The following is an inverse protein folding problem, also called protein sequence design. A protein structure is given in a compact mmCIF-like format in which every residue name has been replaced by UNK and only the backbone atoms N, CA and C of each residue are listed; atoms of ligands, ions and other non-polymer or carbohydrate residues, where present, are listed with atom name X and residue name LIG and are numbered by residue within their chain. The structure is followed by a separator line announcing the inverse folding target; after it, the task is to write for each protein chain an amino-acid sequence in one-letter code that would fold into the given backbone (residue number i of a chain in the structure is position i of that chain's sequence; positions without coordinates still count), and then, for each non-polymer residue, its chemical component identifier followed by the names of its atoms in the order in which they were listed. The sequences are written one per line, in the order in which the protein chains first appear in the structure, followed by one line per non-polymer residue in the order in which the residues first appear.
data_IF_808231463371
#
_entry.id   IF_808231463371
#
_cell.length_a   1.000
_cell.length_b   1.000
_cell.length_c   1.000
_cell.angle_alpha   90.00
_cell.angle_beta   90.00
_cell.angle_gamma   90.00
#
_symmetry.space_group_name_H-M   'P 1'
#
loop_
_entity.id
_entity.type
_entity.pdbx_description
1 polymer ?
#
# COMPACT_ATOMS: atom_id res chain seq x y z
N UNK A 1 4.74 2.27 2.76
CA UNK A 1 5.83 3.21 2.90
C UNK A 1 4.99 4.51 1.80
N UNK A 2 5.44 5.32 2.04
CA UNK A 2 5.34 6.55 1.57
C UNK A 2 6.00 6.84 0.13
N UNK A 3 4.85 7.16 -0.51
CA UNK A 3 5.48 7.08 -2.06
C UNK A 3 6.68 8.43 -2.39
N UNK A 4 7.65 8.24 -3.14
CA UNK A 4 8.75 8.88 -3.17
C UNK A 4 8.39 9.85 -4.47
N UNK A 5 8.69 11.34 -3.70
CA UNK A 5 8.19 12.53 -3.90
C UNK A 5 9.62 12.40 -5.70
N UNK A 6 8.88 12.97 -6.69
CA UNK A 6 9.92 12.98 -8.04
C UNK A 6 10.65 14.40 -7.99
N UNK A 7 11.94 14.09 -8.21
CA UNK A 7 12.85 15.11 -8.51
C UNK A 7 13.27 15.15 -10.44
N UNK A 8 13.16 16.20 -10.65
CA UNK A 8 12.90 16.30 -12.39
C UNK A 8 14.32 16.81 -12.98
N UNK A 9 15.39 15.72 -13.23
CA UNK A 9 16.60 16.55 -13.78
C UNK A 9 16.50 17.69 -14.91
N UNK A 10 15.40 17.88 -15.79
CA UNK A 10 15.45 18.53 -16.63
C UNK A 10 14.86 20.11 -16.11
N UNK A 11 14.22 20.14 -15.08
CA UNK A 11 13.93 21.58 -14.53
C UNK A 11 15.63 22.35 -14.09
N UNK A 12 15.95 21.62 -13.08
CA UNK A 12 17.21 22.28 -13.19
C UNK A 12 18.56 22.51 -14.11
N UNK A 13 18.16 21.73 -15.06
CA UNK A 13 19.07 22.01 -16.27
C UNK A 13 18.33 23.22 -16.95
N UNK A 14 17.29 23.35 -16.63
CA UNK A 14 16.55 24.47 -17.41
C UNK A 14 16.45 26.01 -16.64
N UNK A 15 16.72 25.73 -14.97
CA UNK A 15 17.00 26.84 -14.17
C UNK A 15 18.13 27.45 -14.45
N UNK A 16 19.11 26.39 -14.62
CA UNK A 16 20.69 26.57 -14.94
C UNK A 16 20.85 27.42 -16.09
N UNK A 17 20.49 27.01 -16.89
CA UNK A 17 20.11 27.32 -18.35
C UNK A 17 19.51 29.10 -18.73
N UNK A 18 18.19 29.00 -17.88
CA UNK A 18 17.59 31.03 -18.03
C UNK A 18 18.97 31.50 -17.08
N UNK A 19 19.25 31.13 -15.75
CA UNK A 19 20.58 31.60 -15.47
C UNK A 19 21.60 32.44 -16.13
N UNK A 20 22.15 31.24 -16.97
CA UNK A 20 23.03 31.29 -18.02
C UNK A 20 22.86 32.72 -18.78
N UNK A 21 21.52 32.72 -19.23
CA UNK A 21 20.68 33.54 -20.44
C UNK A 21 20.91 34.90 -20.10
N UNK A 22 20.37 35.07 -19.08
CA UNK A 22 20.21 36.02 -18.30
C UNK A 22 20.89 36.77 -17.83
N UNK A 23 22.32 36.43 -17.45
CA UNK A 23 23.51 36.80 -17.58
C UNK A 23 23.83 37.63 -18.63
N UNK A 24 23.77 37.37 -20.43
CA UNK A 24 23.92 37.04 -21.16
C UNK A 24 23.74 38.23 -21.67
N UNK A 25 22.03 38.44 -22.20
CA UNK A 25 21.28 39.07 -22.34
C UNK A 25 19.80 38.79 -21.35
N UNK A 26 19.48 40.26 -20.71
CA UNK A 26 18.10 40.17 -20.02
C UNK A 26 16.86 39.94 -20.68
N UNK A 27 17.19 40.41 -22.01
CA UNK A 27 16.09 40.70 -23.24
C UNK A 27 15.94 39.58 -24.12
N UNK A 28 16.98 38.44 -24.11
CA UNK A 28 17.23 37.89 -25.02
C UNK A 28 15.68 36.99 -25.67
N UNK A 29 15.88 37.31 -26.95
CA UNK A 29 14.22 36.84 -27.91
C UNK A 29 15.14 36.64 -29.52
N UNK A 30 14.06 34.97 -29.93
CA UNK A 30 15.15 34.01 -30.71
C UNK A 30 13.88 34.18 -31.64
N UNK A 31 12.86 34.63 -31.24
CA UNK A 31 11.75 34.50 -32.05
C UNK A 31 10.53 33.33 -31.79
N UNK A 32 9.79 33.21 -32.38
CA UNK A 32 8.36 32.18 -32.56
C UNK A 32 8.42 31.62 -30.92
N UNK A 33 8.17 32.44 -29.84
CA UNK A 33 8.00 31.90 -28.25
C UNK A 33 9.57 31.26 -27.99
N UNK A 34 10.43 31.57 -28.74
CA UNK A 34 12.07 31.21 -28.02
C UNK A 34 12.52 32.44 -27.37
N UNK A 35 12.00 32.95 -26.57
CA UNK A 35 12.23 34.07 -25.60
C UNK A 35 12.50 33.56 -24.49
N UNK A 36 13.16 34.42 -23.24
CA UNK A 36 13.35 34.05 -21.86
C UNK A 36 11.96 34.22 -21.24
N UNK A 37 11.21 34.90 -21.89
CA UNK A 37 9.87 35.20 -20.97
C UNK A 37 9.22 33.91 -20.97
N UNK A 38 9.24 33.04 -21.99
CA UNK A 38 8.72 31.93 -22.10
C UNK A 38 9.54 30.56 -21.77
N UNK A 39 10.28 30.36 -21.59
CA UNK A 39 11.35 29.42 -20.82
C UNK A 39 10.86 30.04 -19.41
N UNK A 40 11.08 31.18 -18.60
CA UNK A 40 10.38 31.33 -17.09
C UNK A 40 9.18 30.76 -17.02
N UNK A 41 8.39 31.18 -17.71
CA UNK A 41 6.93 30.88 -17.77
C UNK A 41 6.47 29.03 -17.92
N UNK A 42 7.14 28.17 -18.99
CA UNK A 42 7.23 27.38 -18.89
C UNK A 42 7.71 26.46 -17.28
N UNK A 43 8.85 26.97 -16.92
CA UNK A 43 9.68 26.51 -15.63
C UNK A 43 8.79 26.71 -14.68
N UNK A 44 8.36 28.08 -14.61
CA UNK A 44 7.11 28.33 -13.44
C UNK A 44 5.63 27.30 -13.64
N UNK A 45 5.46 27.09 -14.85
CA UNK A 45 4.17 25.96 -15.06
C UNK A 45 4.68 24.50 -14.44
N UNK A 46 6.11 24.14 -14.78
CA UNK A 46 5.93 22.65 -14.34
C UNK A 46 6.18 22.57 -12.86
N UNK A 47 7.04 23.76 -12.64
CA UNK A 47 7.44 23.58 -10.52
C UNK A 47 5.73 23.39 -10.21
N UNK A 48 4.96 24.37 -10.38
CA UNK A 48 3.50 24.33 -9.85
C UNK A 48 3.07 23.07 -10.41
N UNK A 49 3.05 22.38 -11.17
CA UNK A 49 2.48 20.86 -11.79
C UNK A 49 2.94 19.77 -10.69
N UNK A 50 4.33 19.98 -10.38
CA UNK A 50 4.98 18.95 -9.29
C UNK A 50 4.62 19.43 -8.15
N UNK A 51 4.50 20.57 -7.49
CA UNK A 51 3.85 20.88 -6.17
C UNK A 51 3.06 20.33 -6.25
N UNK A 52 1.72 21.30 -6.86
CA UNK A 52 0.25 20.23 -6.92
C UNK A 52 0.49 18.17 -7.18
N UNK A 53 1.15 18.08 -7.59
CA UNK A 53 1.32 16.55 -7.96
C UNK A 53 2.09 16.11 -6.39
N UNK A 54 2.96 16.40 -5.78
CA UNK A 54 3.14 15.97 -4.56
C UNK A 54 2.74 16.30 -3.11
N UNK A 55 1.58 17.31 -3.52
CA UNK A 55 0.70 17.23 -2.33
C UNK A 55 -0.59 16.76 -2.41
N UNK A 56 -0.94 15.76 -3.58
CA UNK A 56 -1.79 15.10 -3.76
C UNK A 56 -1.23 13.68 -3.42
N UNK A 57 0.16 13.22 -3.49
CA UNK A 57 0.67 11.91 -2.92
C UNK A 57 0.27 12.42 -1.53
N UNK A 58 0.46 13.51 -0.63
CA UNK A 58 1.22 13.69 0.41
C UNK A 58 -0.52 13.12 0.76
N UNK A 59 -1.88 13.61 0.63
CA UNK A 59 -3.19 13.22 0.89
C UNK A 59 -3.82 11.96 0.33
N UNK A 60 -3.22 11.36 -0.39
CA UNK A 60 -3.29 9.96 -0.96
C UNK A 60 -3.00 9.18 0.42
N UNK A 61 -1.56 9.53 0.50
CA UNK A 61 -0.91 8.60 2.15
C UNK A 61 -1.15 8.51 3.20
N UNK A 62 -1.94 10.25 3.58
CA UNK A 62 -2.94 10.28 4.78
C UNK A 62 -3.90 9.42 4.44
N UNK A 63 -4.85 9.87 3.72
CA UNK A 63 -6.20 8.66 3.54
C UNK A 63 -5.70 7.45 3.32
N UNK A 64 -4.51 6.96 2.93
CA UNK A 64 -4.42 5.74 3.44
C UNK A 64 -4.17 5.05 5.25
N UNK A 65 -3.29 6.18 5.53
CA UNK A 65 -3.07 5.94 7.01
C UNK A 65 -4.14 6.01 7.96
N UNK A 66 -5.25 6.44 7.54
CA UNK A 66 -6.54 6.91 8.44
C UNK A 66 -7.15 5.27 7.73
N UNK A 67 -7.32 4.47 6.80
CA UNK A 67 -7.62 3.57 6.30
C UNK A 67 -7.20 2.36 7.07
N UNK A 68 -5.57 2.09 7.04
CA UNK A 68 -4.68 1.33 7.98
C UNK A 68 -5.18 1.16 9.31
N UNK A 69 -5.24 2.64 9.75
CA UNK A 69 -5.77 2.15 11.25
C UNK A 69 -7.33 2.25 11.63
N UNK A 70 -8.20 2.72 10.65
CA UNK A 70 -9.70 2.06 10.97
C UNK A 70 -9.56 0.98 10.51
N UNK A 71 -9.02 0.40 9.78
CA UNK A 71 -9.21 -1.31 9.82
C UNK A 71 -8.50 -2.26 10.69
N UNK A 72 -7.67 -2.01 11.59
CA UNK A 72 -7.64 -2.42 12.68
C UNK A 72 -7.98 -2.29 13.88
N UNK A 73 -8.35 -0.55 14.04
CA UNK A 73 -9.71 -0.54 15.14
C UNK A 73 -10.98 -1.46 14.21
N UNK A 74 -11.05 -1.84 13.33
CA UNK A 74 -12.02 -2.59 12.97
C UNK A 74 -11.91 -3.98 12.99
N UNK A 75 -10.58 -4.53 13.04
CA UNK A 75 -9.92 -6.15 13.14
C UNK A 75 -10.43 -6.34 14.81
N UNK A 76 -9.98 -5.67 15.33
CA UNK A 76 -9.60 -5.51 17.17
C UNK A 76 -11.42 -5.47 17.82
N UNK A 77 -12.37 -4.90 17.16
CA UNK A 77 -13.34 -4.58 17.19
C UNK A 77 -14.24 -6.36 17.56
N UNK A 78 -13.75 -6.74 16.01
CA UNK A 78 -14.61 -7.74 15.66
C UNK A 78 -13.77 -9.07 15.86
N UNK A 79 -12.86 -9.39 16.64
CA UNK A 79 -12.43 -9.73 17.45
C UNK A 79 -13.14 -10.13 19.15
N UNK A 80 -13.22 -8.62 19.42
CA UNK A 80 -13.54 -8.61 20.92
C UNK A 80 -15.32 -9.23 20.97
N UNK A 81 -16.35 -9.02 19.44
CA UNK A 81 -17.18 -9.45 19.43
C UNK A 81 -17.51 -10.74 19.33
N UNK A 82 -15.91 -11.10 18.60
CA UNK A 82 -16.63 -12.64 18.60
C UNK A 82 -16.02 -13.56 19.71
N UNK A 83 -15.04 -12.85 20.82
CA UNK A 83 -14.78 -13.55 22.11
C UNK A 83 -16.52 -13.32 23.17
N UNK A 84 -16.95 -12.11 22.60
CA UNK A 84 -18.26 -11.76 23.90
C UNK A 84 -18.86 -12.72 23.27
N UNK A 85 -19.54 -13.27 22.20
CA UNK A 85 -20.52 -14.43 22.04
C UNK A 85 -19.71 -15.83 22.65
N UNK A 86 -18.23 -16.29 22.22
CA UNK A 86 -17.53 -17.31 22.76
C UNK A 86 -17.77 -17.15 24.49
N UNK A 87 -17.80 -16.02 24.85
CA UNK A 87 -17.90 -15.95 26.45
C UNK A 87 -19.75 -16.03 27.12
N UNK A 88 -20.42 -15.69 26.06
CA UNK A 88 -21.99 -15.69 26.25
C UNK A 88 -22.10 -17.30 26.21
N UNK A 89 -22.19 -17.68 24.79
CA UNK A 89 -22.46 -18.84 24.31
C UNK A 89 -21.78 -20.06 24.52
N UNK A 90 -20.25 -19.97 24.73
CA UNK A 90 -19.09 -20.89 24.92
C UNK A 90 -18.73 -21.08 23.50
N UNK A 91 -17.42 -21.31 23.37
CA UNK A 91 -16.79 -21.75 22.34
C UNK A 91 -16.96 -23.26 21.30
N UNK A 92 -17.97 -23.88 21.65
CA UNK A 92 -18.75 -24.58 20.92
C UNK A 92 -20.25 -24.52 20.26
N UNK A 93 -20.64 -23.43 20.78
CA UNK A 93 -21.82 -23.44 20.48
C UNK A 93 -21.99 -22.96 18.90
N UNK A 94 -23.21 -23.00 18.63
CA UNK A 94 -24.09 -22.51 16.91
C UNK A 94 -23.69 -21.51 16.93
N UNK A 95 -24.04 -20.42 17.34
CA UNK A 95 -23.91 -19.02 17.72
C UNK A 95 -22.20 -18.73 17.34
N UNK A 96 -21.41 -19.48 18.35
CA UNK A 96 -20.08 -18.93 18.33
C UNK A 96 -19.39 -19.73 16.70
N UNK A 97 -20.42 -20.61 15.94
CA UNK A 97 -19.44 -20.89 14.32
C UNK A 97 -20.81 -20.10 13.77
N UNK A 98 -22.04 -19.57 13.56
CA UNK A 98 -22.66 -18.59 13.43
C UNK A 98 -21.79 -17.34 13.09
N UNK A 99 -21.08 -17.07 13.87
CA UNK A 99 -20.38 -15.34 14.55
C UNK A 99 -18.80 -15.30 13.83
N UNK A 100 -18.81 -16.89 12.76
CA UNK A 100 -17.52 -16.98 12.06
C UNK A 100 -16.23 -17.84 12.61
N UNK A 101 -16.58 -17.91 14.15
CA UNK A 101 -15.86 -18.64 14.79
C UNK A 101 -16.02 -19.96 14.41
N UNK A 102 -14.41 -20.73 14.68
CA UNK A 102 -14.22 -22.39 14.48
C UNK A 102 -14.52 -22.84 16.12
N UNK A 103 -15.64 -24.22 15.79
CA UNK A 103 -15.80 -24.48 17.32
C UNK A 103 -14.80 -25.03 17.87
N UNK A 104 -14.83 -25.12 19.34
CA UNK A 104 -13.48 -26.30 19.85
C UNK A 104 -13.81 -27.73 19.94
N UNK A 105 -14.97 -28.57 19.02
CA UNK A 105 -14.83 -29.96 18.62
C UNK A 105 -14.12 -29.85 17.10
N UNK A 106 -14.51 -28.99 16.35
CA UNK A 106 -14.47 -29.05 14.69
C UNK A 106 -12.60 -28.38 14.52
N UNK A 107 -11.89 -27.79 15.80
CA UNK A 107 -10.95 -27.49 15.70
C UNK A 107 -9.58 -28.42 15.49
N UNK A 108 -9.20 -28.97 14.42
CA UNK A 108 -8.43 -29.28 14.42
C UNK A 108 -6.48 -28.69 14.95
N UNK A 109 -6.22 -29.62 16.03
CA UNK A 109 -4.96 -28.88 16.47
C UNK A 109 -3.77 -28.73 15.46
N UNK A 110 -2.67 -28.25 14.92
CA UNK A 110 -1.86 -28.12 14.11
C UNK A 110 -0.75 -29.45 13.96
N UNK A 111 -0.58 -30.13 15.74
CA UNK A 111 0.02 -31.11 15.29
C UNK A 111 -0.64 -32.85 15.31
N UNK A 112 -2.45 -32.38 15.45
CA UNK A 112 -2.75 -33.57 14.91
C UNK A 112 -3.66 -33.64 13.44
N UNK A 113 -3.08 -32.22 12.54
CA UNK A 113 -2.83 -32.07 11.74
C UNK A 113 -1.34 -32.13 10.83
N UNK A 114 -0.20 -32.44 11.17
CA UNK A 114 0.71 -32.68 10.99
C UNK A 114 0.84 -34.06 11.13
N UNK A 115 0.36 -34.79 12.03
CA UNK A 115 0.38 -36.27 12.26
C UNK A 115 -0.48 -37.13 11.15
N UNK A 116 -1.48 -36.61 11.30
CA UNK A 116 -2.47 -36.88 10.07
C UNK A 116 -2.31 -36.76 8.31
N UNK A 117 -1.40 -35.82 8.05
CA UNK A 117 -0.80 -35.71 6.79
C UNK A 117 0.68 -36.49 6.99
N UNK A 118 1.65 -36.42 7.66
CA UNK A 118 2.76 -38.04 7.78
C UNK A 118 1.82 -39.16 7.74
N UNK A 119 0.84 -39.91 8.41
CA UNK A 119 0.28 -40.89 8.30
C UNK A 119 -0.31 -40.90 6.83
N UNK A 120 -1.00 -40.25 6.14
CA UNK A 120 -1.32 -40.26 4.79
C UNK A 120 -0.30 -40.36 3.85
N UNK A 121 0.98 -39.86 3.94
CA UNK A 121 2.22 -39.57 3.41
C UNK A 121 2.72 -41.02 3.56
N UNK A 122 2.93 -42.25 4.59
CA UNK A 122 2.99 -42.96 4.69
C UNK A 122 2.20 -43.96 4.18
N UNK A 123 0.89 -43.86 4.15
CA UNK A 123 -0.15 -44.77 3.43
C UNK A 123 -0.24 -44.56 1.65
N UNK A 124 0.28 -43.66 1.34
CA UNK A 124 -0.04 -43.51 0.01
C UNK A 124 1.82 -44.19 -0.66
N UNK A 125 2.65 -43.94 0.36
CA UNK A 125 4.05 -44.18 -0.18
C UNK A 125 3.63 -46.09 -0.38
N UNK A 126 2.98 -47.01 0.91
CA UNK A 126 3.06 -48.24 1.10
C UNK A 126 2.09 -48.96 -0.21
N UNK A 127 0.59 -47.77 -0.78
CA UNK A 127 0.39 -48.45 -1.93
C UNK A 127 1.19 -48.21 -3.40
N UNK A 128 2.22 -47.13 -3.07
CA UNK A 128 2.95 -47.28 -4.49
C UNK A 128 4.21 -48.09 -4.58
N UNK A 129 4.70 -49.01 -3.68
CA UNK A 129 5.27 -49.93 -3.36
C UNK A 129 5.03 -51.56 -3.58
N UNK A 130 3.79 -51.59 -3.77
CA UNK A 130 3.12 -52.87 -3.71
C UNK A 130 2.39 -53.31 -5.04
N UNK A 131 3.16 -53.32 -6.03
CA UNK A 131 2.70 -53.34 -7.63
C UNK A 131 4.25 -53.13 -8.20
#
# INVERSE_FOLDING_TARGET
MSRQKRTYRVLEKAEFRTAGLKAIDPTMDFGDGRNLESMTQLIEQYRTKIDAYNTALATIDSSKTEMDELDKNLSDLTEKMLIGVAFKYGKDSYEYQMAGGVRKSDRIRKSTATRLKATSEEANTKSATTV
#
